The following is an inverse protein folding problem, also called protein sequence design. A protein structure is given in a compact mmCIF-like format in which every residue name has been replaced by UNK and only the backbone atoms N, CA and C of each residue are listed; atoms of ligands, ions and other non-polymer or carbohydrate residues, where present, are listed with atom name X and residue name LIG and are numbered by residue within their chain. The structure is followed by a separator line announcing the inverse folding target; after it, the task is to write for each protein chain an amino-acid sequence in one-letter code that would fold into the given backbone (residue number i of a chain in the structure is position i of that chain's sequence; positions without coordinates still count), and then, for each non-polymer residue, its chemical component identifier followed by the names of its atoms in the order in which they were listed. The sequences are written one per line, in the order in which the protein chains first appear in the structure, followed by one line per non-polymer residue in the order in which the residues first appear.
data_IF_402963638199
#
_entry.id   IF_402963638199
#
_cell.length_a   1.000
_cell.length_b   1.000
_cell.length_c   1.000
_cell.angle_alpha   90.00
_cell.angle_beta   90.00
_cell.angle_gamma   90.00
#
_symmetry.space_group_name_H-M   'P 1'
#
loop_
_entity.id
_entity.type
_entity.pdbx_description
1 polymer ?
#
# COMPACT_ATOMS: atom_id res chain seq x y z
N UNK A 1 -79.28 46.12 -22.20
CA UNK A 1 -79.88 45.01 -22.51
C UNK A 1 -79.01 43.76 -22.15
N UNK A 2 -79.11 43.40 -20.77
CA UNK A 2 -78.16 42.04 -20.86
C UNK A 2 -79.39 40.72 -20.71
N UNK A 3 -78.81 40.15 -21.72
CA UNK A 3 -79.27 38.58 -21.71
C UNK A 3 -77.70 37.50 -21.39
N UNK A 4 -78.12 36.69 -20.93
CA UNK A 4 -76.81 35.87 -19.95
C UNK A 4 -77.16 34.49 -20.86
N UNK A 5 -76.00 33.83 -21.20
CA UNK A 5 -75.73 32.31 -21.60
C UNK A 5 -76.74 31.43 -21.65
N UNK A 6 -76.70 30.22 -22.26
CA UNK A 6 -77.38 28.93 -21.49
C UNK A 6 -76.78 27.95 -22.39
N UNK A 7 -75.21 27.47 -21.15
CA UNK A 7 -74.48 25.99 -21.33
C UNK A 7 -74.99 24.70 -21.57
N UNK A 8 -74.92 23.98 -22.24
CA UNK A 8 -75.06 22.15 -22.23
C UNK A 8 -74.89 21.22 -20.96
N UNK A 9 -74.78 20.51 -20.82
CA UNK A 9 -74.84 19.78 -19.69
C UNK A 9 -75.28 17.71 -20.56
N UNK A 10 -73.95 17.35 -20.53
CA UNK A 10 -74.86 15.92 -20.26
C UNK A 10 -74.34 15.13 -18.93
N UNK A 11 -75.42 13.70 -19.25
CA UNK A 11 -75.77 13.35 -17.54
C UNK A 11 -74.65 12.67 -16.81
N UNK A 12 -75.22 12.72 -15.27
CA UNK A 12 -74.42 11.93 -14.42
C UNK A 12 -75.41 10.62 -14.49
N UNK A 13 -74.50 9.67 -14.15
CA UNK A 13 -74.80 8.41 -13.02
C UNK A 13 -73.79 8.21 -11.42
N UNK A 14 -74.14 7.92 -10.45
CA UNK A 14 -73.48 7.98 -9.16
C UNK A 14 -72.57 6.74 -9.05
N UNK A 15 -71.88 6.93 -8.18
CA UNK A 15 -70.98 5.82 -7.41
C UNK A 15 -69.48 5.41 -7.71
N UNK A 16 -68.47 5.84 -7.55
CA UNK A 16 -67.42 5.80 -6.52
C UNK A 16 -66.31 6.49 -6.58
N UNK A 17 -66.17 7.23 -5.60
CA UNK A 17 -65.13 8.12 -5.27
C UNK A 17 -63.99 7.45 -4.81
N UNK A 18 -63.20 7.05 -5.40
CA UNK A 18 -61.81 6.26 -5.02
C UNK A 18 -60.87 7.29 -5.43
N UNK A 19 -60.32 8.04 -4.27
CA UNK A 19 -59.38 8.60 -3.94
C UNK A 19 -57.90 7.88 -3.88
N UNK A 20 -57.54 7.68 -5.49
CA UNK A 20 -56.59 7.03 -5.21
C UNK A 20 -55.02 7.68 -4.90
N UNK A 21 -54.74 7.73 -3.96
CA UNK A 21 -53.62 8.10 -3.29
C UNK A 21 -52.33 7.74 -3.78
N UNK A 22 -51.32 8.38 -4.89
CA UNK A 22 -50.80 7.89 -5.26
C UNK A 22 -49.31 8.43 -4.31
N UNK A 23 -49.10 7.06 -3.63
CA UNK A 23 -48.06 7.20 -2.33
C UNK A 23 -47.04 7.04 -3.51
N UNK A 24 -46.07 8.02 -3.09
CA UNK A 24 -44.81 8.27 -3.88
C UNK A 24 -43.84 7.66 -2.70
N UNK A 25 -43.62 6.51 -3.49
CA UNK A 25 -42.58 5.16 -2.97
C UNK A 25 -41.08 5.23 -2.55
N UNK A 26 -41.12 6.52 -2.11
CA UNK A 26 -39.55 6.85 -2.03
C UNK A 26 -38.14 5.75 -1.80
N UNK A 27 -37.72 5.08 -2.81
CA UNK A 27 -36.58 4.32 -2.59
C UNK A 27 -35.88 4.61 -2.10
N UNK A 28 -35.29 4.67 -0.81
CA UNK A 28 -34.51 5.13 -0.27
C UNK A 28 -33.84 3.59 -0.33
N UNK A 29 -32.24 3.94 -1.70
CA UNK A 29 -31.43 3.41 -1.93
C UNK A 29 -30.86 3.41 -0.86
N UNK A 30 -30.11 2.06 -0.12
CA UNK A 30 -29.57 1.96 1.48
C UNK A 30 -28.28 1.55 0.32
N UNK A 31 -27.33 2.55 -0.20
CA UNK A 31 -26.15 2.74 -0.79
C UNK A 31 -25.26 2.46 0.76
N UNK A 32 -25.08 0.38 0.13
CA UNK A 32 -24.28 -0.25 1.31
C UNK A 32 -22.76 0.04 0.82
N UNK A 33 -22.45 1.26 1.95
CA UNK A 33 -21.55 1.46 2.09
C UNK A 33 -20.54 0.62 2.29
N UNK A 34 -19.79 0.42 1.26
CA UNK A 34 -18.42 -0.86 1.28
C UNK A 34 -17.67 -0.40 2.65
N UNK A 35 -18.31 -1.67 3.47
CA UNK A 35 -17.60 -1.78 5.14
C UNK A 35 -16.02 -1.59 4.73
N UNK A 36 -15.09 -1.23 5.36
CA UNK A 36 -14.07 -1.76 6.19
C UNK A 36 -13.97 -3.32 6.38
N UNK A 37 -13.11 -3.63 6.80
CA UNK A 37 -12.21 -5.20 7.64
C UNK A 37 -13.14 -5.18 9.22
N UNK A 38 -13.37 -4.10 9.95
CA UNK A 38 -13.20 -3.88 10.84
C UNK A 38 -15.17 -3.32 11.10
N UNK A 39 -15.74 -3.36 12.67
CA UNK A 39 -17.08 -2.50 12.37
C UNK A 39 -16.82 -1.24 12.89
N UNK A 40 -17.08 0.19 11.97
CA UNK A 40 -16.96 1.32 12.25
C UNK A 40 -17.22 1.74 13.83
N UNK A 41 -18.62 1.04 13.97
CA UNK A 41 -18.83 1.30 15.72
C UNK A 41 -17.98 1.20 16.77
N UNK A 42 -16.90 0.28 15.93
CA UNK A 42 -15.88 -0.16 17.46
C UNK A 42 -14.51 0.36 17.07
N UNK A 43 -14.64 1.67 15.82
CA UNK A 43 -13.28 2.76 15.64
C UNK A 43 -12.98 3.39 16.47
N UNK A 44 -11.54 3.51 17.07
CA UNK A 44 -10.99 3.21 17.80
C UNK A 44 -9.68 4.62 17.76
N UNK A 45 -9.28 4.20 16.75
CA UNK A 45 -7.63 5.41 15.93
C UNK A 45 -8.18 6.22 15.73
N UNK A 46 -7.49 7.11 14.99
CA UNK A 46 -8.03 8.18 14.20
C UNK A 46 -7.72 7.91 12.54
N UNK A 47 -6.89 6.91 12.41
CA UNK A 47 -7.18 6.09 11.33
C UNK A 47 -8.51 5.44 10.94
N UNK A 48 -8.67 4.24 12.18
CA UNK A 48 -10.22 3.29 11.93
C UNK A 48 -11.40 4.24 11.22
N UNK A 49 -11.17 5.81 12.27
CA UNK A 49 -12.33 6.54 11.89
C UNK A 49 -12.26 7.72 10.71
N UNK A 50 -10.83 7.72 9.76
CA UNK A 50 -10.66 8.35 8.66
C UNK A 50 -11.19 7.08 7.85
N UNK A 51 -11.00 5.72 8.06
CA UNK A 51 -11.33 4.70 6.72
C UNK A 51 -12.61 4.48 6.97
N UNK A 52 -13.10 4.74 8.13
CA UNK A 52 -15.12 4.52 8.62
C UNK A 52 -15.43 5.56 7.89
N UNK A 53 -14.86 6.95 7.65
CA UNK A 53 -15.80 7.97 6.68
C UNK A 53 -15.73 8.01 5.59
N UNK A 54 -14.30 7.04 4.99
CA UNK A 54 -14.22 7.34 3.64
C UNK A 54 -14.84 6.39 2.86
N UNK A 55 -15.78 6.07 1.76
CA UNK A 55 -16.12 4.77 0.94
C UNK A 55 -14.62 4.15 0.67
N UNK A 56 -13.88 5.25 -0.31
CA UNK A 56 -12.60 4.67 -0.85
C UNK A 56 -11.70 3.81 0.10
N UNK A 57 -11.27 4.19 1.30
CA UNK A 57 -10.88 3.79 1.84
C UNK A 57 -11.52 2.92 2.79
N UNK A 58 -12.22 2.45 2.91
CA UNK A 58 -13.30 1.49 3.58
C UNK A 58 -12.74 0.13 2.38
N UNK A 59 -13.04 0.51 0.98
CA UNK A 59 -13.08 -0.36 0.40
C UNK A 59 -11.59 -1.05 -0.10
N UNK A 60 -10.61 -0.13 0.43
CA UNK A 60 -8.96 -0.40 0.20
C UNK A 60 -9.08 -1.33 1.40
N UNK A 61 -9.30 -1.07 2.31
CA UNK A 61 -8.77 -2.27 3.45
C UNK A 61 -9.30 -3.15 3.57
N UNK A 62 -10.66 -3.59 2.92
CA UNK A 62 -11.82 -4.87 2.86
C UNK A 62 -10.48 -5.52 1.59
N UNK A 63 -10.46 -4.40 0.70
CA UNK A 63 -9.61 -5.20 -0.60
C UNK A 63 -8.02 -5.68 0.52
N UNK A 64 -7.67 -5.08 0.91
CA UNK A 64 -6.37 -5.26 1.83
C UNK A 64 -6.55 -6.71 2.81
N UNK A 65 -7.08 -6.82 3.94
CA UNK A 65 -7.43 -8.30 4.63
C UNK A 65 -7.78 -9.19 3.23
N UNK A 66 -8.47 -9.03 2.45
CA UNK A 66 -8.72 -10.38 1.50
C UNK A 66 -7.43 -10.41 1.06
N UNK A 67 -6.65 -9.33 0.27
CA UNK A 67 -5.40 -9.87 -0.40
C UNK A 67 -4.17 -10.70 0.85
N UNK A 68 -4.23 -9.87 1.94
CA UNK A 68 -3.88 -10.08 2.99
C UNK A 68 -4.01 -11.91 3.27
N UNK A 69 -5.29 -12.61 3.64
CA UNK A 69 -5.92 -13.96 4.03
C UNK A 69 -5.11 -14.41 2.81
N UNK A 70 -5.29 -14.31 1.41
CA UNK A 70 -4.85 -14.97 0.07
C UNK A 70 -3.00 -14.99 0.10
N UNK A 71 -2.50 -14.25 0.83
CA UNK A 71 -0.95 -14.16 0.53
C UNK A 71 -0.84 -15.62 1.52
N UNK A 72 -1.61 -15.36 2.52
CA UNK A 72 -1.14 -16.28 3.93
C UNK A 72 -1.54 -17.79 3.40
N UNK A 73 -2.66 -17.86 2.52
CA UNK A 73 -2.78 -19.29 1.92
C UNK A 73 -1.71 -19.64 1.11
N UNK A 74 -1.14 -18.36 -0.26
CA UNK A 74 -0.44 -19.11 -0.80
C UNK A 74 1.51 -19.31 -0.29
N UNK A 75 1.87 -18.82 0.73
CA UNK A 75 2.32 -18.91 1.48
C UNK A 75 2.44 -19.80 2.73
N UNK A 76 1.65 -20.92 2.97
CA UNK A 76 1.11 -21.83 3.81
C UNK A 76 2.41 -22.58 4.00
N UNK A 77 3.45 -22.76 2.84
CA UNK A 77 4.38 -24.01 2.61
C UNK A 77 5.76 -23.34 2.75
N UNK A 78 5.72 -22.16 3.05
CA UNK A 78 6.72 -21.26 3.50
C UNK A 78 7.06 -20.50 4.41
N UNK A 79 7.11 -21.36 5.82
CA UNK A 79 7.13 -20.54 7.57
C UNK A 79 8.12 -19.21 7.28
N UNK A 80 9.04 -19.22 6.76
CA UNK A 80 9.77 -17.78 6.79
C UNK A 80 9.27 -16.97 6.23
N UNK A 81 8.70 -17.14 5.40
CA UNK A 81 8.16 -16.21 4.49
C UNK A 81 6.59 -15.75 4.95
N UNK A 82 6.13 -16.66 5.84
CA UNK A 82 4.25 -16.61 6.34
C UNK A 82 4.68 -15.46 7.32
N UNK A 83 6.15 -15.70 8.14
CA UNK A 83 6.60 -15.44 9.43
C UNK A 83 6.79 -13.30 9.14
N UNK A 84 7.52 -13.61 8.35
CA UNK A 84 7.86 -11.74 7.61
C UNK A 84 6.55 -11.32 6.69
N UNK A 85 5.69 -11.91 6.08
CA UNK A 85 4.37 -11.69 5.60
C UNK A 85 3.41 -10.81 7.09
N UNK A 86 3.54 -11.65 8.52
CA UNK A 86 2.98 -11.36 9.54
C UNK A 86 3.78 -9.80 10.16
N UNK A 87 5.02 -10.06 9.94
CA UNK A 87 5.80 -8.64 10.70
C UNK A 87 5.62 -7.34 9.84
N UNK A 88 5.33 -7.51 8.17
CA UNK A 88 5.35 -6.63 7.50
C UNK A 88 3.60 -6.02 7.41
N UNK A 89 2.45 -6.55 7.92
CA UNK A 89 1.50 -6.64 7.75
C UNK A 89 1.41 -5.69 9.35
N UNK A 90 2.19 -6.00 10.55
CA UNK A 90 2.07 -5.41 11.31
C UNK A 90 2.67 -3.88 11.41
N UNK A 91 4.08 -4.06 10.56
CA UNK A 91 4.43 -2.39 10.98
C UNK A 91 3.82 -1.54 9.79
N UNK A 92 3.02 -2.26 8.48
CA UNK A 92 1.58 -1.53 7.67
C UNK A 92 0.51 -0.79 8.80
N UNK A 93 0.13 -1.50 9.57
CA UNK A 93 -1.01 -1.00 10.38
C UNK A 93 -0.52 -0.07 11.39
N UNK A 94 1.34 -0.43 12.29
CA UNK A 94 1.72 0.65 12.55
C UNK A 94 1.81 2.05 12.23
N UNK A 95 2.84 1.71 11.16
CA UNK A 95 2.61 2.85 10.25
C UNK A 95 1.33 3.72 9.98
N UNK A 96 0.83 3.11 9.64
CA UNK A 96 -0.79 3.92 9.40
C UNK A 96 -1.33 4.33 9.90
N UNK A 97 -1.49 3.99 11.57
CA UNK A 97 -2.03 4.28 12.69
C UNK A 97 -1.18 5.55 13.26
N UNK A 98 -0.05 5.98 13.18
CA UNK A 98 0.84 6.69 13.47
C UNK A 98 0.35 7.89 12.88
N UNK A 99 1.13 7.92 11.35
CA UNK A 99 0.87 9.11 10.17
C UNK A 99 -0.80 9.87 10.09
N UNK A 100 -1.90 8.64 10.32
CA UNK A 100 -3.29 9.25 10.31
C UNK A 100 -3.57 9.95 12.00
N UNK A 101 -2.62 9.86 12.94
CA UNK A 101 -2.54 11.06 13.73
C UNK A 101 -1.83 12.58 13.30
N UNK A 102 -2.91 13.38 13.53
CA UNK A 102 -2.70 14.52 12.69
C UNK A 102 -1.62 15.23 13.83
N UNK A 103 -0.22 15.43 13.27
CA UNK A 103 1.16 15.85 13.73
C UNK A 103 1.55 17.68 12.60
N UNK A 104 2.15 18.10 13.33
CA UNK A 104 2.50 19.19 12.49
C UNK A 104 3.30 19.15 11.04
N UNK A 105 3.37 19.07 10.16
CA UNK A 105 3.79 19.05 8.78
C UNK A 105 3.45 18.02 7.83
N UNK A 106 2.32 17.33 8.61
CA UNK A 106 2.59 15.59 7.88
C UNK A 106 1.49 15.87 6.23
N UNK A 107 2.18 15.43 5.46
CA UNK A 107 1.79 15.12 3.92
C UNK A 107 1.26 13.71 4.15
N UNK A 108 0.65 12.80 4.88
CA UNK A 108 0.59 11.56 4.51
C UNK A 108 -0.65 11.55 4.02
N UNK A 109 -0.35 10.46 2.76
CA UNK A 109 -1.43 10.04 1.80
C UNK A 109 -1.77 9.07 2.54
N UNK A 110 -2.78 8.52 2.96
CA UNK A 110 -2.95 7.61 3.73
C UNK A 110 -3.85 6.68 2.12
N UNK A 111 -4.53 6.94 1.42
CA UNK A 111 -5.29 6.49 0.16
C UNK A 111 -3.83 5.74 -0.46
N UNK A 112 -2.68 6.33 -0.96
CA UNK A 112 -1.52 6.16 -1.35
C UNK A 112 -1.00 5.07 -0.70
N UNK A 113 -0.93 4.84 0.52
CA UNK A 113 -0.03 3.97 1.35
C UNK A 113 -0.84 2.57 1.52
N UNK A 114 -1.90 2.84 1.65
CA UNK A 114 -3.07 2.12 1.59
C UNK A 114 -3.11 0.84 0.07
N UNK A 115 -2.79 1.68 -0.70
CA UNK A 115 -2.66 1.26 -2.44
C UNK A 115 -1.03 0.48 -2.99
N UNK A 116 -0.15 1.15 -2.04
CA UNK A 116 1.05 0.36 -2.08
C UNK A 116 1.26 -0.78 -1.53
N UNK A 117 0.03 -1.06 -0.28
CA UNK A 117 0.20 -2.81 0.77
C UNK A 117 -1.01 -3.32 -0.11
N UNK A 118 -1.35 -2.83 -0.74
CA UNK A 118 -2.40 -3.65 -1.34
C UNK A 118 -2.14 -4.40 -3.01
N UNK A 119 -0.76 -3.50 -3.41
CA UNK A 119 -0.23 -4.26 -4.50
C UNK A 119 1.15 -5.22 -4.22
N UNK A 120 1.71 -4.84 -2.55
CA UNK A 120 2.57 -5.95 -2.03
C UNK A 120 1.74 -6.89 -2.09
N UNK A 121 0.81 -7.16 -1.31
CA UNK A 121 0.12 -8.20 -1.39
C UNK A 121 -0.49 -9.00 -2.19
N UNK A 122 -0.75 -8.45 -3.45
CA UNK A 122 -1.30 -8.96 -4.60
C UNK A 122 -0.44 -9.81 -5.51
N UNK A 123 1.15 -9.07 -5.25
CA UNK A 123 2.38 -9.37 -5.85
C UNK A 123 2.76 -10.80 -4.96
N UNK A 124 2.18 -11.15 -4.01
CA UNK A 124 2.91 -12.22 -3.78
C UNK A 124 2.12 -13.51 -4.08
N UNK A 125 2.94 -14.71 -4.33
CA UNK A 125 2.31 -15.90 -5.16
C UNK A 125 2.64 -16.82 -4.38
N UNK A 126 2.14 -18.04 -5.23
CA UNK A 126 2.64 -19.36 -4.20
C UNK A 126 3.50 -19.90 -5.16
N UNK A 127 4.56 -19.20 -6.63
CA UNK A 127 5.46 -20.14 -6.56
C UNK A 127 6.72 -19.47 -6.07
N UNK A 128 7.94 -19.82 -5.89
CA UNK A 128 9.05 -19.08 -5.44
C UNK A 128 9.71 -18.52 -6.85
N UNK A 129 10.20 -17.52 -6.52
CA UNK A 129 10.76 -16.17 -7.97
C UNK A 129 12.16 -17.12 -8.08
N UNK A 130 12.40 -16.83 -9.71
CA UNK A 130 13.82 -17.71 -10.22
C UNK A 130 14.76 -16.45 -10.44
N UNK A 131 15.19 -16.66 -9.48
CA UNK A 131 16.55 -15.39 -9.22
C UNK A 131 16.26 -14.45 -8.60
N UNK A 132 16.69 -13.47 -9.04
CA UNK A 132 17.07 -12.16 -8.32
C UNK A 132 16.57 -10.72 -9.08
N UNK A 133 17.16 -10.95 -10.09
CA UNK A 133 16.46 -10.18 -11.14
C UNK A 133 15.13 -9.41 -10.91
N UNK A 134 14.15 -8.31 -11.05
CA UNK A 134 12.99 -7.93 -11.17
C UNK A 134 13.12 -7.02 -9.57
N UNK A 135 11.78 -6.91 -9.67
CA UNK A 135 10.86 -5.91 -8.23
C UNK A 135 10.75 -6.25 -6.76
N UNK A 136 11.48 -6.03 -6.15
CA UNK A 136 11.41 -6.28 -4.84
C UNK A 136 10.41 -5.45 -4.13
N UNK A 137 9.14 -5.47 -3.21
CA UNK A 137 8.50 -4.44 -2.14
C UNK A 137 8.36 -4.85 -1.34
N UNK A 138 8.23 -3.83 0.09
CA UNK A 138 7.33 -3.54 1.12
C UNK A 138 6.50 -2.28 1.08
N UNK A 139 5.26 -2.07 1.75
CA UNK A 139 4.29 -0.88 1.88
C UNK A 139 5.00 0.20 2.27
N UNK A 140 6.94 0.70 2.42
CA UNK A 140 7.26 1.31 2.44
C UNK A 140 8.15 1.68 1.34
N UNK A 141 8.23 0.59 0.74
CA UNK A 141 10.14 0.99 -0.22
C UNK A 141 9.83 -0.01 -1.58
N UNK A 142 10.49 -0.18 -2.37
CA UNK A 142 10.80 -0.75 -3.64
C UNK A 142 12.13 -1.02 -3.86
N UNK A 143 12.71 -2.05 -4.32
CA UNK A 143 14.05 -2.46 -4.97
C UNK A 143 13.94 -3.14 -5.96
N UNK A 144 14.31 -2.31 -6.97
CA UNK A 144 14.84 -2.99 -8.59
C UNK A 144 15.99 -3.44 -8.39
N UNK A 145 16.28 -4.57 -9.06
CA UNK A 145 17.62 -5.46 -9.41
C UNK A 145 17.01 -5.31 -10.97
N UNK A 146 17.97 -5.08 -11.85
CA UNK A 146 18.21 -5.35 -13.25
C UNK A 146 18.92 -6.40 -13.55
N UNK A 147 18.69 -6.94 -14.78
CA UNK A 147 19.90 -7.62 -15.30
C UNK A 147 21.15 -7.87 -15.17
N UNK A 148 21.20 -8.91 -15.02
CA UNK A 148 23.62 -9.08 -14.64
C UNK A 148 23.81 -9.14 -16.17
N UNK A 149 24.99 -8.13 -16.33
CA UNK A 149 26.02 -8.43 -17.35
C UNK A 149 27.01 -8.93 -16.64
N UNK A 150 28.41 -9.76 -17.41
CA UNK A 150 29.48 -10.02 -16.59
C UNK A 150 30.00 -8.91 -15.70
N UNK A 151 29.47 -7.69 -15.68
CA UNK A 151 30.39 -6.72 -14.55
C UNK A 151 29.73 -6.02 -13.65
N UNK A 152 28.10 -5.81 -14.00
CA UNK A 152 27.34 -5.28 -13.35
C UNK A 152 25.43 -5.62 -13.22
N UNK A 153 25.01 -5.05 -11.90
CA UNK A 153 23.70 -4.78 -11.90
C UNK A 153 23.47 -3.55 -11.28
N UNK A 154 22.42 -3.39 -11.63
CA UNK A 154 21.55 -1.63 -11.05
C UNK A 154 20.44 -2.47 -9.75
N UNK A 155 20.59 -1.45 -8.84
CA UNK A 155 20.09 -1.43 -7.69
C UNK A 155 19.35 -0.10 -7.58
N UNK A 156 17.99 -0.02 -7.53
CA UNK A 156 17.11 1.45 -7.44
C UNK A 156 16.62 1.04 -6.24
N UNK A 157 16.48 1.80 -4.81
CA UNK A 157 15.69 2.16 -3.97
C UNK A 157 15.12 3.38 -3.90
N UNK A 158 13.48 3.07 -3.73
CA UNK A 158 12.63 4.54 -3.51
C UNK A 158 12.15 3.70 -1.91
N UNK A 159 12.08 5.34 -1.45
CA UNK A 159 10.78 5.51 -0.40
C UNK A 159 9.24 5.32 -0.89
N UNK A 160 8.28 4.51 -0.66
CA UNK A 160 7.28 4.80 -1.02
C UNK A 160 5.90 5.23 0.10
N UNK A 161 6.07 6.62 0.40
CA UNK A 161 5.41 7.15 1.46
C UNK A 161 5.84 6.75 3.09
N UNK A 162 5.33 7.16 3.81
CA UNK A 162 4.66 8.81 4.31
C UNK A 162 5.56 9.69 4.82
N UNK A 163 6.56 10.22 4.05
CA UNK A 163 7.12 11.55 4.20
C UNK A 163 7.61 12.30 3.40
N UNK A 164 7.06 14.04 3.23
CA UNK A 164 7.69 15.40 2.72
C UNK A 164 9.73 14.79 2.26
N UNK A 165 10.40 13.97 2.95
CA UNK A 165 11.61 14.01 2.60
C UNK A 165 11.90 13.40 0.71
N UNK A 166 12.36 14.09 -0.05
CA UNK A 166 12.81 13.95 -1.29
C UNK A 166 14.19 12.77 -1.03
N UNK A 167 13.43 11.88 -1.24
CA UNK A 167 14.03 10.77 -0.62
C UNK A 167 14.40 10.69 -1.92
N UNK A 168 15.36 10.61 -2.98
CA UNK A 168 15.92 11.13 -4.23
C UNK A 168 16.17 9.25 -4.23
N UNK A 169 16.00 9.09 -5.81
CA UNK A 169 16.44 7.51 -6.38
C UNK A 169 17.55 7.45 -5.78
N UNK A 170 18.13 5.92 -4.66
CA UNK A 170 19.45 6.02 -4.78
C UNK A 170 19.87 4.49 -5.53
N UNK A 171 20.10 5.03 -6.62
CA UNK A 171 20.83 3.62 -7.30
C UNK A 171 22.30 3.84 -7.39
N UNK A 172 22.38 2.78 -6.82
CA UNK A 172 23.81 1.44 -6.71
C UNK A 172 24.21 0.87 -7.76
N UNK A 173 25.31 0.93 -8.40
CA UNK A 173 26.11 0.43 -9.10
C UNK A 173 26.58 -0.57 -8.51
N UNK A 174 26.11 -2.06 -9.17
CA UNK A 174 27.17 -3.07 -8.45
C UNK A 174 28.57 -3.68 -9.39
N UNK A 175 29.33 -3.56 -8.58
CA UNK A 175 30.63 -4.66 -9.08
C UNK A 175 30.36 -6.19 -8.58
N UNK A 176 30.00 -7.16 -9.38
CA UNK A 176 29.49 -8.37 -8.76
C UNK A 176 30.67 -9.23 -7.96
N UNK A 177 30.13 -9.18 -6.50
CA UNK A 177 31.03 -10.74 -6.43
C UNK A 177 30.16 -11.47 -5.82
N UNK A 178 29.37 -12.33 -6.38
CA UNK A 178 28.67 -13.21 -5.81
C UNK A 178 29.54 -14.24 -5.16
N UNK A 179 29.24 -14.88 -4.17
CA UNK A 179 29.06 -15.52 -3.15
C UNK A 179 28.21 -16.60 -3.08
N UNK A 180 27.83 -17.70 -3.48
CA UNK A 180 26.89 -18.47 -4.03
C UNK A 180 25.20 -18.01 -4.69
N UNK A 181 24.21 -17.74 -3.86
CA UNK A 181 23.00 -17.29 -4.35
C UNK A 181 23.24 -15.44 -3.69
N UNK A 182 24.04 -15.22 -2.34
CA UNK A 182 24.12 -14.20 -1.77
C UNK A 182 24.69 -12.69 -3.03
N UNK A 183 23.92 -11.90 -3.31
CA UNK A 183 24.80 -10.47 -4.03
C UNK A 183 25.24 -9.48 -2.94
N UNK A 184 26.53 -9.01 -3.13
CA UNK A 184 27.12 -8.03 -2.15
C UNK A 184 27.87 -6.92 -3.59
N UNK A 185 26.94 -5.12 -3.14
CA UNK A 185 26.83 -4.91 -3.71
C UNK A 185 27.38 -3.60 -2.95
N UNK A 186 28.41 -2.83 -3.88
CA UNK A 186 29.38 -1.84 -3.23
C UNK A 186 28.26 -0.50 -2.93
N UNK A 187 27.53 0.51 -2.27
CA UNK A 187 27.07 1.76 -3.37
C UNK A 187 27.91 2.73 -3.79
N UNK A 188 27.54 3.17 -4.76
CA UNK A 188 27.91 4.55 -5.20
C UNK A 188 27.30 5.93 -5.41
N UNK A 189 26.84 6.52 -4.58
CA UNK A 189 25.76 7.60 -4.59
C UNK A 189 26.40 8.59 -5.38
N UNK A 190 25.36 8.71 -6.10
CA UNK A 190 26.56 10.01 -7.52
C UNK A 190 26.34 11.91 -7.15
N UNK A 191 25.51 11.36 -5.74
CA UNK A 191 25.37 12.75 -4.86
C UNK A 191 26.32 13.12 -3.70
N UNK A 192 27.01 11.82 -3.26
CA UNK A 192 27.92 12.21 -1.86
C UNK A 192 29.17 11.16 -2.26
N UNK A 193 30.26 11.19 -2.36
CA UNK A 193 31.49 10.57 -2.36
C UNK A 193 31.70 10.25 -0.81
N UNK A 194 31.25 10.27 0.31
CA UNK A 194 31.18 9.70 1.61
C UNK A 194 30.51 8.64 1.74
N UNK A 195 29.91 8.38 1.09
CA UNK A 195 29.27 6.56 1.60
C UNK A 195 30.17 5.43 0.51
N UNK A 196 31.21 5.72 0.10
CA UNK A 196 32.23 4.98 -0.70
C UNK A 196 32.73 3.71 0.26
N UNK A 197 32.73 2.54 0.26
CA UNK A 197 32.55 1.35 0.78
C UNK A 197 31.86 0.72 1.55
N UNK A 198 30.11 1.04 1.72
CA UNK A 198 29.24 0.61 2.19
C UNK A 198 28.68 -0.56 1.52
N UNK A 199 28.62 -1.64 1.83
CA UNK A 199 28.26 -2.72 1.01
C UNK A 199 26.52 -3.26 1.36
N UNK A 200 26.09 -3.56 0.50
CA UNK A 200 24.60 -4.37 0.60
C UNK A 200 25.02 -5.57 0.00
N UNK A 201 24.32 -6.66 1.69
CA UNK A 201 23.74 -8.06 1.02
C UNK A 201 22.83 -8.09 1.01
N UNK A 202 22.15 -9.04 -0.20
CA UNK A 202 20.92 -9.55 -0.69
C UNK A 202 21.24 -11.49 -1.08
N UNK A 203 20.41 -11.74 0.50
CA UNK A 203 20.29 -13.34 0.84
C UNK A 203 18.65 -13.71 0.45
N UNK A 204 18.78 -14.37 -0.51
CA UNK A 204 17.54 -15.15 -0.92
C UNK A 204 16.89 -15.70 0.03
N UNK A 205 15.62 -15.81 0.70
CA UNK A 205 15.39 -16.52 1.78
C UNK A 205 14.11 -17.22 1.15
N UNK A 206 14.20 -18.35 0.88
CA UNK A 206 13.07 -18.79 0.28
C UNK A 206 12.36 -17.72 -1.35
N UNK A 207 11.08 -17.29 -0.34
CA UNK A 207 10.29 -16.26 -1.48
C UNK A 207 10.48 -15.17 -1.59
N UNK A 208 11.52 -14.76 0.08
CA UNK A 208 11.57 -13.55 0.07
C UNK A 208 13.04 -12.88 0.28
N UNK A 209 13.49 -11.98 -0.12
CA UNK A 209 14.81 -11.06 -0.36
C UNK A 209 15.26 -10.68 1.04
N UNK A 210 16.10 -11.03 1.54
CA UNK A 210 17.37 -10.22 3.31
C UNK A 210 17.98 -9.90 3.10
N UNK A 211 17.72 -8.10 3.03
CA UNK A 211 18.95 -7.14 2.64
C UNK A 211 19.34 -6.71 3.92
N UNK A 212 20.73 -6.81 4.34
CA UNK A 212 21.73 -6.49 5.26
C UNK A 212 22.80 -5.89 4.55
N UNK A 213 23.62 -4.81 5.92
CA UNK A 213 24.06 -3.81 5.48
C UNK A 213 25.61 -4.75 6.38
N UNK A 214 27.09 -4.13 5.17
CA UNK A 214 28.20 -4.75 5.43
C UNK A 214 29.03 -3.22 5.96
N UNK A 215 29.47 -3.04 7.16
CA UNK A 215 30.41 -2.22 7.55
C UNK A 215 31.54 -1.73 6.80
N UNK A 216 32.32 -0.18 6.55
CA UNK A 216 33.62 -0.80 5.96
C UNK A 216 34.28 -0.55 6.93
N UNK A 217 35.23 -1.47 6.84
CA UNK A 217 36.50 -1.64 7.80
C UNK A 217 37.85 -0.97 8.15
N UNK A 218 37.48 0.63 7.57
CA UNK A 218 38.46 1.43 7.29
C UNK A 218 37.92 2.61 8.38
N UNK A 219 37.20 2.56 8.83
CA UNK A 219 36.61 3.91 9.44
C UNK A 219 37.30 4.89 10.33
N UNK A 220 38.62 5.02 10.31
CA UNK A 220 39.03 6.13 10.78
C UNK A 220 38.56 7.43 10.73
N UNK A 221 37.34 7.52 9.80
CA UNK A 221 36.46 8.66 9.43
C UNK A 221 35.56 8.97 10.58
N UNK A 222 35.27 9.97 11.06
CA UNK A 222 34.45 10.51 12.06
C UNK A 222 33.17 10.95 11.77
N UNK A 223 32.41 9.65 10.54
CA UNK A 223 31.57 9.74 9.93
C UNK A 223 31.06 8.87 9.02
N UNK A 224 30.26 8.21 9.28
CA UNK A 224 29.05 7.74 9.56
C UNK A 224 28.45 6.71 10.70
N UNK A 225 27.70 6.86 11.32
CA UNK A 225 27.22 5.88 12.04
C UNK A 225 25.77 4.27 11.72
N UNK A 226 25.14 5.58 10.57
CA UNK A 226 24.17 5.16 9.84
C UNK A 226 23.93 4.27 8.64
N UNK A 227 23.78 3.70 8.21
CA UNK A 227 23.91 3.37 6.09
C UNK A 227 23.37 3.90 5.71
N UNK A 228 23.73 4.89 4.70
CA UNK A 228 23.49 5.95 3.84
C UNK A 228 21.70 5.96 3.00
N UNK A 229 21.61 4.17 3.28
CA UNK A 229 20.54 3.72 2.94
C UNK A 229 19.21 4.01 3.61
N UNK A 230 18.02 4.01 3.15
CA UNK A 230 16.69 4.20 3.24
C UNK A 230 15.85 2.84 3.30
N UNK A 231 15.60 2.03 4.46
CA UNK A 231 15.08 0.97 4.36
C UNK A 231 15.69 0.21 6.00
N UNK A 232 14.77 0.06 7.07
CA UNK A 232 15.22 -1.00 7.96
C UNK A 232 14.06 -1.64 7.50
N UNK A 233 14.44 -3.09 7.64
CA UNK A 233 13.98 -4.39 7.09
C UNK A 233 13.85 -4.50 5.77
N UNK A 234 14.05 -5.96 5.43
CA UNK A 234 14.42 -6.54 4.00
C UNK A 234 12.94 -6.61 3.03
N UNK A 235 13.31 -7.10 1.89
CA UNK A 235 12.11 -7.46 1.12
C UNK A 235 11.37 -8.23 0.37
#
# INVERSE_FOLDING_TARGET
MQLQTKQYQPSTNPAAIVISSLALMSLFVINAQAAPSFDCKKASTPAEKTICSSKTLSQLDNAIATAYKQAQKDLADDATALAELKTSQRLFITTRNAEATPHFGNDYNMQEHMTAQLDVLRGITAKPRDGLVGEWRTSESKLWIGPVNKMACILSTHKVAPTTANTGLVNFWVKRKQDGDTLVVQGRDNYKANYDDWQLKLTPQGRMLELSYIRPSNSNRKAIYNPPFCSMNGF
#
